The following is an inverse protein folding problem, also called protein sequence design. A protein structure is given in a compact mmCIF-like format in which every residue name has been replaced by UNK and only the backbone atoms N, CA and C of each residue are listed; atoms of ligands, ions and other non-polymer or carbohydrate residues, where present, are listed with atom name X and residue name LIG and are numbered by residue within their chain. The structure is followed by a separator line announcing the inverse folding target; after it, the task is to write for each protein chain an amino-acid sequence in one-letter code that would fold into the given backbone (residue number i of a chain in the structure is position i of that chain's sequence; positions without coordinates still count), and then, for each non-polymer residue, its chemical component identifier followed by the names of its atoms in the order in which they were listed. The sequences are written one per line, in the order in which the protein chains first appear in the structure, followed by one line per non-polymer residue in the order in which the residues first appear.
data_IF_147852290912
#
_entry.id   IF_147852290912
#
_cell.length_a   1.000
_cell.length_b   1.000
_cell.length_c   1.000
_cell.angle_alpha   90.00
_cell.angle_beta   90.00
_cell.angle_gamma   90.00
#
_symmetry.space_group_name_H-M   'P 1'
#
loop_
_entity.id
_entity.type
_entity.pdbx_description
1 polymer ?
#
# COMPACT_ATOMS: atom_id res chain seq x y z
N UNK A 1 -18.45 -25.10 -23.18
CA UNK A 1 -18.19 -24.42 -21.95
C UNK A 1 -16.63 -23.69 -21.94
N UNK A 2 -17.07 -22.60 -22.07
CA UNK A 2 -16.12 -21.47 -21.77
C UNK A 2 -14.42 -21.45 -20.70
N UNK A 3 -13.23 -22.32 -21.05
CA UNK A 3 -12.38 -22.38 -20.24
C UNK A 3 -12.23 -21.02 -19.25
N UNK A 4 -12.34 -21.07 -17.82
CA UNK A 4 -11.67 -20.33 -17.03
C UNK A 4 -10.81 -19.78 -17.60
N UNK A 5 -10.29 -18.65 -18.21
CA UNK A 5 -9.22 -17.95 -18.66
C UNK A 5 -8.52 -17.87 -16.89
N UNK A 6 -7.11 -18.45 -16.73
CA UNK A 6 -6.59 -18.10 -15.06
C UNK A 6 -6.57 -16.70 -15.61
N UNK A 7 -6.53 -16.13 -14.64
CA UNK A 7 -6.32 -14.42 -14.45
C UNK A 7 -4.73 -14.49 -13.97
N UNK A 8 -3.95 -13.90 -15.09
CA UNK A 8 -2.44 -13.72 -14.94
C UNK A 8 -2.57 -12.66 -13.94
N UNK A 9 -2.38 -12.80 -12.61
CA UNK A 9 -2.18 -11.88 -12.00
C UNK A 9 -0.96 -11.11 -12.35
N UNK A 10 -0.45 -9.85 -12.98
CA UNK A 10 0.94 -9.55 -13.44
C UNK A 10 1.81 -9.36 -11.59
N UNK A 11 3.48 -10.51 -12.24
CA UNK A 11 4.12 -11.26 -11.63
C UNK A 11 4.84 -9.64 -10.95
N UNK A 12 4.64 -8.52 -10.85
CA UNK A 12 5.39 -7.40 -9.92
C UNK A 12 4.30 -7.34 -9.05
N UNK A 13 2.83 -7.25 -9.04
CA UNK A 13 1.88 -6.92 -8.30
C UNK A 13 2.14 -8.08 -7.35
N UNK A 14 2.10 -9.64 -7.35
CA UNK A 14 2.43 -10.44 -6.60
C UNK A 14 4.10 -10.20 -5.90
N UNK A 15 4.96 -10.20 -6.44
CA UNK A 15 6.18 -9.90 -5.42
C UNK A 15 6.08 -8.71 -5.11
N UNK A 16 5.23 -7.45 -5.39
CA UNK A 16 5.31 -6.63 -4.64
C UNK A 16 4.34 -6.65 -3.19
N UNK A 17 2.98 -7.36 -3.35
CA UNK A 17 2.51 -7.86 -2.12
C UNK A 17 3.00 -9.28 -1.07
N UNK A 18 3.81 -9.74 -1.71
CA UNK A 18 4.65 -10.91 -1.28
C UNK A 18 5.72 -10.23 0.07
N UNK A 19 6.42 -9.12 -1.08
CA UNK A 19 7.09 -8.36 -0.16
C UNK A 19 6.89 -7.45 1.08
N UNK A 20 5.51 -6.67 0.54
CA UNK A 20 4.91 -6.19 1.78
C UNK A 20 4.49 -6.67 3.14
N UNK A 21 3.71 -8.06 2.34
CA UNK A 21 3.68 -9.46 3.77
C UNK A 21 4.65 -9.71 4.81
N UNK A 22 5.72 -9.83 4.20
CA UNK A 22 7.26 -10.41 4.51
C UNK A 22 7.82 -8.89 5.72
N UNK A 23 7.35 -7.69 5.45
CA UNK A 23 7.67 -6.61 5.98
C UNK A 23 6.94 -6.56 7.10
N UNK A 24 5.57 -6.98 7.09
CA UNK A 24 4.35 -6.59 7.59
C UNK A 24 4.69 -7.96 8.90
N UNK A 25 5.52 -8.89 8.51
CA UNK A 25 6.05 -9.82 9.56
C UNK A 25 6.80 -9.39 10.62
N UNK A 26 8.17 -8.61 9.76
CA UNK A 26 8.40 -8.20 10.59
C UNK A 26 8.37 -6.91 11.54
N UNK A 27 7.77 -6.23 11.32
CA UNK A 27 6.51 -5.55 12.15
C UNK A 27 5.96 -5.96 13.06
N UNK A 28 5.07 -6.76 13.23
CA UNK A 28 4.60 -7.57 14.11
C UNK A 28 5.44 -8.06 14.79
N UNK A 29 6.45 -8.83 14.50
CA UNK A 29 7.56 -10.00 15.70
C UNK A 29 8.24 -8.60 16.17
N UNK A 30 8.82 -7.31 15.56
CA UNK A 30 9.39 -5.86 16.27
C UNK A 30 8.50 -5.56 17.41
N UNK A 31 7.26 -5.72 17.25
CA UNK A 31 6.03 -4.92 18.05
C UNK A 31 5.96 -6.04 19.21
N UNK A 32 5.70 -7.22 19.49
CA UNK A 32 5.88 -8.56 20.33
C UNK A 32 7.33 -8.17 20.55
N UNK A 33 8.49 -8.25 20.77
CA UNK A 33 10.02 -8.63 20.81
C UNK A 33 9.65 -6.90 21.95
N UNK A 34 8.97 -5.53 21.17
CA UNK A 34 9.16 -4.54 22.12
C UNK A 34 8.48 -4.89 23.21
N UNK A 35 7.32 -5.16 23.96
CA UNK A 35 6.15 -5.61 24.93
C UNK A 35 7.36 -6.54 25.59
N UNK A 36 7.91 -8.16 25.11
CA UNK A 36 8.63 -8.50 25.80
C UNK A 36 9.98 -7.91 26.45
N UNK A 37 10.34 -7.17 25.78
CA UNK A 37 11.69 -6.25 26.35
C UNK A 37 11.41 -5.55 27.58
N UNK A 38 10.02 -4.86 27.28
CA UNK A 38 9.42 -4.19 28.80
C UNK A 38 9.15 -5.32 29.93
N UNK A 39 8.37 -6.12 29.46
CA UNK A 39 8.68 -7.20 30.88
C UNK A 39 9.52 -7.56 30.45
N UNK A 40 10.72 -7.72 30.74
CA UNK A 40 11.56 -8.32 31.03
C UNK A 40 13.07 -7.86 32.10
N UNK A 41 12.56 -6.14 31.65
CA UNK A 41 13.70 -5.16 32.07
C UNK A 41 12.78 -4.53 33.29
N UNK A 42 11.53 -4.37 33.53
CA UNK A 42 10.73 -3.77 34.70
C UNK A 42 9.48 -4.93 34.71
N UNK A 43 9.24 -5.91 35.78
CA UNK A 43 8.67 -6.57 36.37
C UNK A 43 8.07 -6.25 38.54
N UNK A 44 7.23 -5.97 38.53
CA UNK A 44 6.04 -4.72 37.69
C UNK A 44 6.68 -3.86 36.90
N UNK A 45 6.40 -3.26 35.72
CA UNK A 45 5.71 -2.15 35.09
C UNK A 45 5.50 -0.94 36.17
N UNK A 46 6.62 -0.36 36.76
CA UNK A 46 6.07 0.94 37.51
C UNK A 46 5.79 1.95 37.05
N UNK A 47 6.44 2.46 36.21
CA UNK A 47 6.78 3.72 35.43
C UNK A 47 6.21 3.52 34.47
N UNK A 48 5.66 4.64 33.99
CA UNK A 48 5.24 5.68 32.91
C UNK A 48 5.47 4.89 31.12
N UNK A 49 6.87 5.30 31.08
CA UNK A 49 7.65 4.60 29.85
C UNK A 49 6.78 3.65 29.64
N UNK A 50 7.49 2.22 30.33
CA UNK A 50 7.34 1.11 30.33
C UNK A 50 5.90 0.43 29.96
N UNK A 51 4.86 1.23 30.51
CA UNK A 51 3.37 1.44 29.54
C UNK A 51 2.79 1.72 28.42
N UNK A 52 3.30 2.79 28.02
CA UNK A 52 3.90 3.53 26.68
C UNK A 52 4.05 2.76 25.77
N UNK A 53 5.63 1.84 25.92
CA UNK A 53 6.35 1.47 25.19
C UNK A 53 5.50 -0.23 24.82
N UNK A 54 4.40 -0.81 25.93
CA UNK A 54 3.90 -1.73 25.68
C UNK A 54 2.71 -1.58 24.82
N UNK A 55 2.03 -0.20 24.59
CA UNK A 55 0.81 0.03 23.91
C UNK A 55 1.30 0.64 22.80
N UNK A 56 2.87 0.84 22.34
CA UNK A 56 3.37 1.17 21.52
C UNK A 56 3.53 -0.15 20.07
N UNK A 57 4.06 -0.95 21.52
CA UNK A 57 4.31 -2.59 20.61
C UNK A 57 2.85 -3.15 20.32
N UNK A 58 1.56 -3.09 20.93
CA UNK A 58 0.35 -3.29 20.56
C UNK A 58 -0.31 -2.53 19.13
N UNK A 59 0.28 -1.37 19.20
CA UNK A 59 -0.19 -0.50 17.87
C UNK A 59 0.50 -1.31 16.91
N UNK A 60 1.59 -1.37 16.85
CA UNK A 60 2.69 -1.56 15.93
C UNK A 60 2.32 -3.08 15.02
N UNK A 61 2.39 -4.25 16.20
CA UNK A 61 1.64 -5.32 15.85
C UNK A 61 0.13 -5.19 15.18
N UNK A 62 -0.69 -4.19 15.73
CA UNK A 62 -2.19 -4.20 15.04
C UNK A 62 -1.64 -3.52 13.53
N UNK A 63 -0.41 -2.80 13.52
CA UNK A 63 -0.46 -2.26 12.12
C UNK A 63 -0.04 -3.31 11.11
N UNK A 64 1.16 -3.88 11.69
CA UNK A 64 1.66 -5.35 11.05
C UNK A 64 0.24 -6.56 10.65
N UNK A 65 -0.27 -6.71 11.58
CA UNK A 65 -1.37 -7.62 11.42
C UNK A 65 -2.32 -6.99 10.10
N UNK A 66 -3.27 -6.09 10.56
CA UNK A 66 -3.62 -5.31 9.63
C UNK A 66 -3.73 -5.32 8.22
N UNK A 67 -2.11 -4.89 7.86
CA UNK A 67 -1.46 -4.88 6.68
C UNK A 67 -1.79 -6.32 5.88
N UNK A 68 -2.18 -7.46 6.30
CA UNK A 68 -2.00 -8.69 5.66
C UNK A 68 -3.59 -8.80 5.07
N UNK A 69 -4.73 -8.04 5.71
CA UNK A 69 -6.12 -7.95 5.18
C UNK A 69 -5.95 -6.27 4.23
N UNK A 70 -5.38 -5.47 4.15
CA UNK A 70 -5.17 -4.10 3.89
C UNK A 70 -5.63 -4.28 2.21
N UNK A 71 -5.66 -5.48 1.88
CA UNK A 71 -5.84 -5.04 0.34
C UNK A 71 -6.93 -6.27 -0.33
N UNK A 72 -8.43 -6.65 0.73
CA UNK A 72 -9.18 -7.49 0.72
C UNK A 72 -10.66 -5.70 1.40
N UNK A 73 -9.81 -5.72 2.48
CA UNK A 73 -10.79 -4.91 3.24
C UNK A 73 -10.75 -3.52 3.38
N UNK A 74 -11.11 -2.42 3.05
CA UNK A 74 -11.11 -0.40 2.94
C UNK A 74 -10.99 -0.54 4.44
N UNK A 75 -11.69 -1.33 5.53
CA UNK A 75 -11.56 -1.19 7.01
C UNK A 75 -9.74 -1.12 7.06
N UNK A 76 -9.68 -2.79 6.80
CA UNK A 76 -8.26 -3.27 7.26
C UNK A 76 -6.98 -2.23 6.40
N UNK A 77 -7.33 -1.60 5.85
CA UNK A 77 -6.46 -0.68 4.44
C UNK A 77 -6.51 0.54 5.31
N UNK A 78 -7.22 1.22 5.93
CA UNK A 78 -7.53 1.73 7.03
C UNK A 78 -6.87 2.23 8.01
N UNK A 79 -6.98 1.05 8.69
CA UNK A 79 -6.55 0.69 10.29
C UNK A 79 -5.07 0.51 10.03
N UNK A 80 -4.38 0.12 9.14
CA UNK A 80 -3.24 -0.69 8.73
C UNK A 80 -2.61 0.81 8.34
N UNK A 81 -3.01 1.46 7.63
CA UNK A 81 -2.44 2.99 7.12
C UNK A 81 -2.21 4.38 8.44
N UNK A 82 -3.23 4.77 9.41
CA UNK A 82 -3.41 4.94 10.94
C UNK A 82 -2.75 4.07 11.91
N UNK A 83 -2.71 3.04 12.32
CA UNK A 83 -1.65 2.08 12.77
C UNK A 83 -0.17 2.12 12.68
N UNK A 84 0.28 2.01 11.32
CA UNK A 84 1.24 2.07 10.81
C UNK A 84 1.79 3.50 10.97
N UNK A 85 1.13 4.40 10.62
CA UNK A 85 1.79 6.03 10.56
C UNK A 85 1.84 5.98 12.19
N UNK A 86 1.02 6.06 12.91
CA UNK A 86 1.15 6.22 14.32
C UNK A 86 2.12 5.56 15.47
N UNK A 87 2.53 4.00 14.95
CA UNK A 87 3.60 3.57 15.48
C UNK A 87 4.86 3.57 15.03
N UNK A 88 4.85 3.89 13.65
CA UNK A 88 6.00 4.58 12.50
C UNK A 88 6.86 6.00 13.48
N UNK A 89 5.34 7.01 13.53
CA UNK A 89 6.10 8.13 14.33
C UNK A 89 6.40 7.83 15.68
N UNK A 90 5.72 7.25 16.36
CA UNK A 90 6.10 6.43 17.81
C UNK A 90 7.45 6.05 18.04
N UNK A 91 8.14 5.09 16.78
CA UNK A 91 9.19 4.33 16.52
C UNK A 91 10.51 5.05 16.22
N UNK A 92 9.90 6.22 15.40
CA UNK A 92 11.71 7.33 15.04
C UNK A 92 11.68 8.27 15.99
N UNK A 93 10.23 9.00 16.85
CA UNK A 93 10.34 9.70 18.28
C UNK A 93 11.27 8.34 19.60
N UNK A 94 10.86 7.69 19.50
CA UNK A 94 11.86 6.54 20.53
C UNK A 94 13.03 6.59 20.27
N UNK A 95 13.36 6.25 19.19
CA UNK A 95 14.54 5.65 18.61
C UNK A 95 15.54 7.47 18.58
N UNK A 96 15.42 8.01 18.55
CA UNK A 96 15.40 9.84 18.26
C UNK A 96 16.01 10.44 19.72
N UNK A 97 14.96 10.35 20.81
CA UNK A 97 15.19 9.96 22.27
C UNK A 97 16.66 8.90 23.09
N UNK A 98 16.47 7.55 22.45
CA UNK A 98 17.58 7.06 22.39
C UNK A 98 18.58 7.19 22.19
N UNK A 99 18.62 7.66 20.84
CA UNK A 99 20.41 8.45 20.90
C UNK A 99 20.51 9.87 21.53
N UNK A 100 19.61 10.59 21.57
CA UNK A 100 19.95 11.76 21.64
C UNK A 100 20.08 12.01 23.31
N UNK A 101 19.23 11.25 24.07
CA UNK A 101 19.20 11.73 25.60
C UNK A 101 19.10 10.00 26.41
N UNK A 102 20.00 9.24 25.84
CA UNK A 102 20.76 8.10 26.30
C UNK A 102 20.35 7.78 28.11
N UNK A 103 21.41 8.99 28.58
CA UNK A 103 21.71 9.05 29.97
C UNK A 103 20.47 8.92 30.88
N UNK A 104 19.35 9.77 30.51
CA UNK A 104 18.12 10.37 31.09
C UNK A 104 17.49 8.81 30.52
N UNK A 105 17.12 8.91 29.46
CA UNK A 105 16.31 6.88 29.13
C UNK A 105 16.77 6.07 30.73
N UNK A 106 18.25 5.83 30.72
CA UNK A 106 18.86 5.00 31.64
C UNK A 106 18.05 5.53 33.02
N UNK A 107 18.36 6.92 33.30
CA UNK A 107 18.00 6.94 34.52
C UNK A 107 16.46 6.90 34.91
N UNK A 108 15.82 7.01 34.03
CA UNK A 108 14.39 6.31 34.07
C UNK A 108 14.03 5.72 34.17
N UNK A 109 14.76 4.27 33.41
CA UNK A 109 14.13 2.99 33.83
C UNK A 109 15.38 2.35 35.46
N UNK A 110 15.60 2.88 36.26
CA UNK A 110 15.86 2.89 37.64
C UNK A 110 17.21 1.99 37.52
N UNK A 111 17.40 1.37 38.83
CA UNK A 111 18.10 0.22 39.18
C UNK A 111 17.46 -0.73 38.74
N UNK A 112 17.51 -1.36 37.67
CA UNK A 112 16.40 -2.86 37.04
C UNK A 112 17.50 -4.61 38.11
N UNK A 113 16.69 -5.31 37.80
CA UNK A 113 17.57 -6.36 38.00
C UNK A 113 19.26 -6.66 37.44
N UNK A 114 19.13 -5.62 36.30
CA UNK A 114 20.88 -5.56 35.48
C UNK A 114 21.53 -4.60 35.69
N UNK A 115 23.33 -4.70 35.92
CA UNK A 115 24.11 -3.92 35.81
C UNK A 115 23.52 -2.58 34.94
N UNK A 116 23.93 -1.92 35.05
CA UNK A 116 23.83 -0.07 33.92
C UNK A 116 24.47 -0.77 32.72
N UNK A 117 25.39 -1.29 33.17
CA UNK A 117 26.76 -1.60 31.21
C UNK A 117 25.13 -2.72 30.58
N UNK A 118 24.84 -3.56 31.46
CA UNK A 118 23.79 -4.24 30.22
C UNK A 118 22.67 -3.49 29.74
N UNK A 119 22.17 -2.75 30.53
CA UNK A 119 21.08 -1.96 30.23
C UNK A 119 21.57 -0.88 29.22
N UNK A 120 22.77 -0.56 29.06
CA UNK A 120 22.86 0.21 28.08
C UNK A 120 23.70 -0.44 26.70
N UNK A 121 24.03 -1.50 26.88
CA UNK A 121 24.16 -2.09 25.52
C UNK A 121 22.76 -2.75 25.03
N UNK A 122 22.11 -3.09 25.32
CA UNK A 122 20.66 -3.43 25.14
C UNK A 122 19.84 -2.40 24.54
N UNK A 123 19.34 -1.11 25.26
CA UNK A 123 19.21 -0.04 24.96
C UNK A 123 19.53 0.57 23.27
N UNK A 124 21.28 0.51 23.19
CA UNK A 124 21.35 0.68 21.87
C UNK A 124 20.59 -0.44 21.05
N UNK A 125 20.93 -1.98 21.19
CA UNK A 125 20.67 -2.68 20.09
C UNK A 125 18.70 -2.53 20.02
N UNK A 126 18.29 -1.93 21.30
CA UNK A 126 16.81 -1.54 20.40
C UNK A 126 17.03 -0.21 19.77
N UNK A 127 17.77 0.62 19.80
CA UNK A 127 17.93 1.83 18.98
C UNK A 127 17.72 1.74 17.82
N UNK A 128 18.64 0.77 17.33
CA UNK A 128 18.66 0.00 16.06
C UNK A 128 17.51 -0.62 15.81
N UNK A 129 17.09 -1.53 16.48
CA UNK A 129 15.84 -2.27 16.34
C UNK A 129 14.17 -0.91 16.02
N UNK A 130 14.58 -0.20 16.56
CA UNK A 130 13.19 0.57 16.01
C UNK A 130 13.72 1.45 15.18
N UNK A 131 14.64 2.14 14.81
CA UNK A 131 15.37 2.38 13.54
C UNK A 131 14.96 1.66 12.25
N UNK A 132 15.67 0.81 12.16
CA UNK A 132 14.91 -0.13 11.35
C UNK A 132 13.25 -0.50 10.62
N UNK A 133 12.99 -1.03 11.83
CA UNK A 133 11.58 -0.90 11.97
C UNK A 133 10.57 0.68 11.23
N UNK A 134 11.34 1.50 11.79
CA UNK A 134 10.82 2.59 11.40
C UNK A 134 11.26 2.64 9.85
N UNK A 135 12.23 2.68 9.43
CA UNK A 135 12.57 2.38 7.76
C UNK A 135 11.46 1.58 7.02
N UNK A 136 11.36 0.83 7.65
CA UNK A 136 10.41 -0.85 7.09
C UNK A 136 8.81 -0.26 6.31
N UNK A 137 8.77 0.64 8.03
CA UNK A 137 7.06 1.41 8.19
C UNK A 137 7.01 2.77 7.09
N UNK A 138 8.36 3.09 6.86
CA UNK A 138 8.07 4.38 5.73
C UNK A 138 8.37 3.63 4.29
N UNK A 139 8.93 2.31 4.21
CA UNK A 139 8.64 2.01 2.63
C UNK A 139 7.37 1.38 2.78
N UNK A 140 6.64 0.40 3.84
CA UNK A 140 5.26 0.19 3.96
C UNK A 140 3.92 1.00 3.31
N UNK A 141 4.21 1.92 3.97
CA UNK A 141 3.23 3.49 3.32
C UNK A 141 2.58 3.39 1.95
N UNK A 142 4.07 3.92 1.52
CA UNK A 142 4.09 4.22 -0.33
C UNK A 142 4.14 2.66 -0.88
N UNK A 143 4.49 1.91 -0.44
CA UNK A 143 4.58 0.42 -0.89
C UNK A 143 2.57 0.05 -1.15
N UNK A 144 2.15 0.35 -0.30
CA UNK A 144 0.79 -0.06 -0.25
C UNK A 144 -0.09 0.66 -0.98
N UNK A 145 0.01 2.18 -1.02
CA UNK A 145 -0.70 2.96 -1.50
C UNK A 145 -0.35 2.77 -3.20
N UNK A 146 0.73 2.33 -3.47
CA UNK A 146 1.11 1.69 -4.70
C UNK A 146 0.61 0.53 -5.39
N UNK A 147 0.37 -0.37 -4.29
CA UNK A 147 -0.27 -1.87 -4.49
C UNK A 147 -1.74 -1.44 -4.75
N UNK A 148 -2.55 -0.40 -4.15
CA UNK A 148 -3.28 -0.08 -4.12
C UNK A 148 -3.66 0.81 -5.70
N UNK A 149 -2.82 2.00 -6.00
CA UNK A 149 -3.36 2.63 -7.33
C UNK A 149 -2.45 1.57 -8.34
N UNK A 150 -2.28 0.42 -8.23
CA UNK A 150 -1.70 -0.36 -9.28
C UNK A 150 -3.27 -0.79 -9.95
N UNK A 151 -3.43 -0.19 -10.92
CA UNK A 151 -4.88 -1.02 -11.66
C UNK A 151 -5.00 -1.81 -11.32
N UNK A 152 -5.88 -2.91 -11.72
CA UNK A 152 -6.50 -4.24 -11.32
C UNK A 152 -6.06 -4.46 -12.88
N UNK A 153 -5.16 -5.38 -13.67
CA UNK A 153 -4.92 -5.38 -15.26
C UNK A 153 -6.17 -6.56 -14.87
N UNK A 154 -7.27 -6.36 -15.52
CA UNK A 154 -8.41 -6.69 -15.98
C UNK A 154 -9.16 -8.48 -15.54
N UNK A 155 -10.09 -7.89 -14.76
CA UNK A 155 -11.13 -8.97 -14.44
C UNK A 155 -12.03 -8.33 -15.57
N UNK A 156 -11.60 -8.20 -17.02
CA UNK A 156 -13.23 -8.01 -18.28
C UNK A 156 -14.12 -8.94 -17.39
N UNK A 157 -15.40 -8.46 -16.73
CA UNK A 157 -16.43 -9.25 -16.51
C UNK A 157 -17.11 -9.33 -18.31
N UNK A 158 -17.06 -10.54 -18.22
CA UNK A 158 -18.28 -10.73 -19.54
C UNK A 158 -18.73 -9.26 -20.06
N UNK A 159 -19.72 -9.03 -18.91
CA UNK A 159 -20.15 -7.46 -18.88
C UNK A 159 -19.98 -6.57 -19.59
N UNK A 160 -18.81 -5.86 -19.23
CA UNK A 160 -17.93 -4.39 -19.45
C UNK A 160 -16.86 -4.74 -20.95
N UNK A 161 -16.60 -6.39 -21.14
CA UNK A 161 -16.47 -6.02 -22.44
C UNK A 161 -17.27 -6.46 -23.34
N UNK A 162 -18.13 -6.84 -23.32
CA UNK A 162 -19.54 -6.60 -23.89
C UNK A 162 -19.87 -5.41 -24.20
N UNK A 163 -20.20 -4.28 -22.64
CA UNK A 163 -20.54 -3.01 -22.62
C UNK A 163 -19.68 -1.87 -23.69
N UNK A 164 -18.06 -2.41 -23.81
CA UNK A 164 -17.40 -1.92 -24.50
C UNK A 164 -17.06 -2.16 -25.71
N UNK A 165 -17.20 -3.20 -26.39
CA UNK A 165 -17.42 -3.75 -27.56
C UNK A 165 -18.84 -3.46 -28.01
N UNK A 166 -19.61 -3.32 -27.17
CA UNK A 166 -21.24 -2.05 -27.99
C UNK A 166 -20.93 -1.03 -28.20
N UNK A 167 -19.66 -0.28 -27.16
CA UNK A 167 -19.73 1.38 -27.13
C UNK A 167 -18.63 1.40 -28.40
N UNK A 168 -17.83 0.26 -28.26
CA UNK A 168 -17.05 0.52 -29.75
C UNK A 168 -17.87 0.41 -30.78
N UNK A 169 -18.56 -0.59 -30.90
CA UNK A 169 -19.41 -0.84 -32.19
C UNK A 169 -20.08 0.33 -32.76
N UNK A 170 -20.86 1.04 -31.74
CA UNK A 170 -21.66 2.20 -31.87
C UNK A 170 -20.34 2.93 -32.29
N UNK A 171 -19.45 3.53 -31.77
CA UNK A 171 -18.62 4.42 -32.55
C UNK A 171 -18.26 4.32 -33.92
N UNK A 172 -18.02 2.85 -33.70
CA UNK A 172 -17.96 2.42 -35.06
C UNK A 172 -18.66 2.39 -36.19
N UNK A 173 -19.72 1.98 -35.76
CA UNK A 173 -21.14 2.30 -36.58
C UNK A 173 -20.91 3.83 -36.98
N UNK A 174 -21.03 4.76 -36.05
CA UNK A 174 -21.48 6.23 -35.85
C UNK A 174 -20.21 6.59 -37.59
N UNK A 175 -18.97 6.43 -36.97
CA UNK A 175 -17.57 6.86 -38.06
C UNK A 175 -17.65 5.71 -39.23
N UNK A 176 -18.35 5.08 -39.47
CA UNK A 176 -18.46 4.31 -40.90
C UNK A 176 -20.28 5.20 -41.46
N UNK A 177 -21.04 5.45 -40.55
CA UNK A 177 -22.22 6.44 -41.49
C UNK A 177 -21.69 7.64 -41.81
N UNK A 178 -20.52 8.27 -41.04
CA UNK A 178 -20.27 9.64 -41.06
C UNK A 178 -18.96 9.19 -42.94
N UNK A 179 -18.75 8.26 -42.46
CA UNK A 179 -17.82 8.22 -43.78
C UNK A 179 -18.35 7.75 -45.29
N UNK A 180 -19.74 7.11 -44.95
CA UNK A 180 -21.18 6.85 -46.27
C UNK A 180 -21.14 8.12 -46.49
N UNK A 181 -22.35 8.97 -45.58
CA UNK A 181 -22.57 10.25 -45.87
C UNK A 181 -21.20 11.48 -46.50
N UNK A 182 -20.37 11.04 -46.41
CA UNK A 182 -18.72 11.69 -47.09
C UNK A 182 -18.95 11.50 -48.62
N UNK A 183 -19.05 9.96 -48.37
CA UNK A 183 -18.56 9.43 -49.69
C UNK A 183 -20.24 9.52 -51.28
N UNK A 184 -21.35 9.51 -50.72
CA UNK A 184 -22.24 10.13 -51.28
C UNK A 184 -22.27 11.36 -51.87
N UNK A 185 -21.74 11.98 -50.76
CA UNK A 185 -22.18 13.49 -51.20
C UNK A 185 -21.13 13.95 -52.28
N UNK A 186 -19.71 13.14 -52.05
CA UNK A 186 -18.45 13.21 -52.87
C UNK A 186 -18.79 12.87 -54.79
N UNK A 187 -20.24 11.43 -54.29
CA UNK A 187 -20.69 10.73 -55.80
C UNK A 187 -21.56 12.09 -55.91
N UNK A 188 -22.57 12.87 -55.60
CA UNK A 188 -23.74 13.79 -55.75
C UNK A 188 -23.19 14.91 -56.61
N UNK A 189 -21.84 15.33 -55.87
CA UNK A 189 -21.15 16.82 -56.30
C UNK A 189 -20.50 16.59 -58.04
N UNK A 190 -19.78 14.62 -58.04
CA UNK A 190 -19.50 14.77 -59.20
C UNK A 190 -20.27 14.24 -60.37
N UNK A 191 -21.84 13.71 -59.73
CA UNK A 191 -22.91 13.76 -61.03
C UNK A 191 -23.46 14.75 -61.38
N UNK A 192 -23.57 15.69 -60.37
CA UNK A 192 -24.12 17.25 -60.62
C UNK A 192 -23.26 17.86 -61.89
N UNK A 193 -21.11 18.00 -61.29
CA UNK A 193 -21.10 18.47 -62.32
C UNK A 193 -20.71 17.72 -63.96
N UNK A 194 -20.98 16.41 -63.80
CA UNK A 194 -21.22 15.80 -65.20
C UNK A 194 -22.23 16.10 -65.59
N UNK A 195 -23.88 16.52 -64.88
CA UNK A 195 -24.56 16.58 -65.89
C UNK A 195 -24.63 18.10 -66.08
N UNK A 196 -24.13 19.22 -65.09
CA UNK A 196 -23.90 20.34 -65.71
C UNK A 196 -23.03 20.91 -66.54
N UNK A 197 -22.24 19.65 -67.02
CA UNK A 197 -21.17 19.69 -68.43
C UNK A 197 -21.72 18.93 -69.60
N UNK A 198 -22.76 18.15 -69.50
CA UNK A 198 -23.42 17.81 -70.18
C UNK A 198 -24.77 18.47 -71.06
N UNK A 199 -25.17 19.31 -70.06
CA UNK A 199 -26.53 20.01 -70.34
C UNK A 199 -26.30 21.97 -70.08
N UNK A 200 -25.46 21.86 -70.34
CA UNK A 200 -24.94 23.72 -69.87
C UNK A 200 -24.36 24.26 -70.81
N UNK A 201 -24.50 23.75 -72.50
CA UNK A 201 -24.70 24.35 -73.55
C UNK A 201 -25.65 24.77 -73.83
#
# INVERSE_FOLDING_TARGET
MPLAREAKIPAKRLALNRCLKAFNTIVVVSGALTIVMVVCLQQPPKFVPGWLLIFLGGITMAGGLSGYGGTTLPCCYMTHLIATGVSGFGNMVFSLCLFGQRPKVLNSFGTTRYTADSVDKFLVTASWLFLTVTIIQMCLIPGRIILQNMKYETFETLEETRANRGQMMSQMRREVSEQEGRVDKTISNKLEERMAGKYGE
#
